data_IF_982463316282
#
_entry.id   IF_982463316282
#
_cell.length_a   1.000
_cell.length_b   1.000
_cell.length_c   1.000
_cell.angle_alpha   90.00
_cell.angle_beta   90.00
_cell.angle_gamma   90.00
#
_symmetry.space_group_name_H-M   'P 1'
#
loop_
_entity.id
_entity.type
_entity.pdbx_description
1 polymer ?
#
# COMPACT_ATOMS: atom_id res chain seq x y z
N UNK A 1 0.44 -15.69 -22.64
CA UNK A 1 0.33 -15.42 -22.08
C UNK A 1 0.17 -14.67 -21.50
N UNK A 2 0.12 -14.51 -21.28
CA UNK A 2 0.00 -13.53 -20.82
C UNK A 2 -0.46 -12.84 -20.05
N UNK A 3 -0.92 -12.36 -19.90
CA UNK A 3 -1.43 -11.51 -18.94
C UNK A 3 -1.50 -10.76 -18.79
N UNK A 4 -1.84 -10.11 -18.94
CA UNK A 4 -1.64 -8.82 -18.56
C UNK A 4 -1.88 -8.36 -17.65
N UNK A 5 -2.39 -7.30 -17.12
CA UNK A 5 -2.96 -6.98 -16.37
C UNK A 5 -2.74 -7.98 -15.19
N UNK A 6 -1.59 -8.23 -15.43
CA UNK A 6 -1.49 -8.78 -14.09
C UNK A 6 -0.89 -8.38 -12.46
N UNK A 7 -2.02 -8.95 -11.37
CA UNK A 7 -1.30 -8.27 -9.87
C UNK A 7 -0.15 -9.62 -9.92
N UNK A 8 0.52 -8.99 -9.15
CA UNK A 8 2.20 -10.20 -8.65
C UNK A 8 1.00 -10.49 -6.87
N UNK A 9 0.56 -11.58 -7.08
CA UNK A 9 0.17 -11.82 -5.39
C UNK A 9 1.11 -12.54 -4.78
N UNK A 10 1.58 -11.65 -3.54
CA UNK A 10 2.32 -12.17 -2.31
C UNK A 10 1.39 -13.17 -1.62
N UNK A 11 1.53 -14.30 -1.06
CA UNK A 11 0.65 -15.10 -0.32
C UNK A 11 1.69 -15.27 1.01
N UNK A 12 1.69 -15.69 2.10
CA UNK A 12 2.62 -16.23 3.15
C UNK A 12 3.93 -16.31 2.85
N UNK A 13 4.50 -15.22 2.45
CA UNK A 13 5.85 -14.91 2.28
C UNK A 13 6.55 -13.76 2.88
N UNK A 14 7.54 -13.87 2.78
CA UNK A 14 8.38 -12.41 3.55
C UNK A 14 9.44 -12.06 2.80
N UNK A 15 9.26 -10.92 2.13
CA UNK A 15 9.91 -10.60 0.94
C UNK A 15 10.96 -9.60 1.70
N UNK A 16 12.22 -9.11 0.99
CA UNK A 16 12.56 -7.56 1.63
C UNK A 16 13.60 -7.47 0.48
N UNK A 17 13.45 -5.92 0.38
CA UNK A 17 13.81 -5.13 -0.70
C UNK A 17 12.90 -4.15 -1.79
N UNK A 18 13.41 -3.96 -2.77
CA UNK A 18 12.46 -3.17 -3.75
C UNK A 18 11.75 -4.09 -4.81
N UNK A 19 10.43 -3.87 -4.84
CA UNK A 19 9.68 -4.34 -5.79
C UNK A 19 8.93 -2.95 -6.89
N UNK A 20 9.10 -3.10 -7.80
CA UNK A 20 8.70 -2.53 -9.04
C UNK A 20 7.61 -3.48 -9.80
N UNK A 21 6.09 -3.05 -10.25
CA UNK A 21 5.57 -3.24 -10.51
C UNK A 21 5.21 -2.65 -11.62
N UNK A 22 4.64 -2.82 -12.76
CA UNK A 22 3.96 -1.71 -13.82
C UNK A 22 2.22 -1.86 -13.84
N UNK A 23 1.89 -2.90 -13.50
CA UNK A 23 -0.09 -2.81 -13.10
C UNK A 23 -0.06 -2.67 -11.76
N UNK A 24 -0.16 -3.48 -11.10
CA UNK A 24 -0.93 -3.77 -10.10
C UNK A 24 0.23 -4.83 -9.22
N UNK A 25 0.04 -4.68 -7.65
CA UNK A 25 0.16 -5.84 -6.98
C UNK A 25 -0.68 -6.21 -5.36
N UNK A 26 -1.00 -7.11 -5.65
CA UNK A 26 -1.41 -7.53 -4.35
C UNK A 26 -0.75 -8.19 -3.50
N UNK A 27 -0.98 -7.87 -1.84
CA UNK A 27 0.21 -8.19 -0.99
C UNK A 27 -0.83 -8.91 -0.16
N UNK A 28 -0.46 -10.36 0.60
CA UNK A 28 -1.45 -10.68 1.42
C UNK A 28 -0.64 -11.53 2.70
N UNK A 29 0.97 -10.90 2.80
CA UNK A 29 1.86 -11.28 3.30
C UNK A 29 3.23 -10.04 3.59
N UNK A 30 4.35 -10.27 4.26
CA UNK A 30 4.76 -9.58 4.64
C UNK A 30 6.22 -8.73 3.38
N UNK A 31 6.04 -7.83 3.92
CA UNK A 31 7.17 -6.78 2.49
C UNK A 31 8.14 -5.67 3.54
N UNK A 32 9.03 -5.76 3.69
CA UNK A 32 9.73 -4.83 3.91
C UNK A 32 10.79 -4.31 2.69
N UNK A 33 10.51 -3.10 2.52
CA UNK A 33 10.95 -2.59 1.47
C UNK A 33 10.54 -1.59 0.97
N UNK A 34 10.73 -1.04 -0.40
CA UNK A 34 9.45 -0.23 -1.16
C UNK A 34 9.22 -0.97 -2.34
N UNK A 35 7.90 -0.32 -2.35
CA UNK A 35 7.31 -0.84 -3.30
C UNK A 35 6.44 0.46 -4.04
N UNK A 36 6.53 -0.27 -5.80
CA UNK A 36 6.60 0.96 -6.35
C UNK A 36 5.75 0.16 -7.96
N UNK A 37 4.27 0.75 -7.74
CA UNK A 37 3.20 0.07 -8.42
C UNK A 37 2.26 0.57 -9.29
N UNK A 38 1.37 1.38 -9.74
CA UNK A 38 0.40 1.51 -10.22
C UNK A 38 -1.11 1.53 -9.52
N UNK A 39 -1.01 -0.02 -9.21
CA UNK A 39 -2.05 0.08 -7.96
C UNK A 39 -1.38 -0.83 -7.34
N UNK A 40 -1.40 -0.56 -5.52
CA UNK A 40 -1.10 -1.50 -4.08
C UNK A 40 -2.19 -1.91 -3.60
N UNK A 41 -2.56 -3.16 -3.66
CA UNK A 41 -3.58 -3.33 -2.64
C UNK A 41 -3.08 -4.40 -1.52
N UNK A 42 -3.56 -4.07 -0.45
CA UNK A 42 -3.14 -4.89 0.66
C UNK A 42 -4.26 -5.19 1.68
N UNK A 43 -3.83 -6.28 1.94
CA UNK A 43 -4.77 -6.98 2.97
C UNK A 43 -4.88 -7.20 4.34
N UNK A 44 -6.18 -7.79 5.01
CA UNK A 44 -5.55 -7.88 6.45
C UNK A 44 -4.50 -8.45 7.56
N UNK A 45 -4.17 -9.83 6.53
CA UNK A 45 -2.98 -10.16 6.98
C UNK A 45 -1.77 -9.80 6.20
N UNK A 46 -2.09 -8.68 6.03
CA UNK A 46 -0.09 -8.00 5.70
C UNK A 46 0.59 -7.16 5.80
N UNK A 47 1.83 -7.29 6.03
CA UNK A 47 2.11 -6.41 6.69
C UNK A 47 3.29 -6.02 6.17
N UNK A 48 3.50 -4.39 6.25
CA UNK A 48 4.01 -3.56 5.21
C UNK A 48 5.34 -2.66 5.91
N UNK A 49 6.45 -2.83 6.04
CA UNK A 49 7.22 -1.45 6.54
C UNK A 49 8.33 -1.27 5.67
N UNK A 50 8.05 0.22 4.92
CA UNK A 50 8.44 0.73 3.89
C UNK A 50 7.89 1.73 3.42
N UNK A 51 8.78 1.97 1.99
CA UNK A 51 7.48 3.07 1.39
C UNK A 51 7.08 2.30 0.13
N UNK A 52 5.92 3.43 -0.12
CA UNK A 52 4.87 2.66 -1.13
C UNK A 52 4.78 3.94 -1.84
N UNK A 53 5.05 3.78 -3.41
CA UNK A 53 5.00 4.76 -4.86
C UNK A 53 3.59 4.03 -5.49
N UNK A 54 2.89 4.79 -5.61
CA UNK A 54 1.78 4.53 -6.88
C UNK A 54 0.97 5.17 -6.73
N UNK A 55 -0.24 5.22 -8.17
CA UNK A 55 -1.07 5.99 -8.28
C UNK A 55 -2.33 5.66 -7.41
N UNK A 56 -2.55 4.47 -6.92
CA UNK A 56 -3.49 4.09 -6.13
C UNK A 56 -3.05 3.08 -5.07
N UNK A 57 -3.74 3.24 -3.64
CA UNK A 57 -2.38 2.34 -2.76
C UNK A 57 -4.08 2.11 -2.05
N UNK A 58 -4.37 0.80 -1.73
CA UNK A 58 -5.77 0.47 -1.10
C UNK A 58 -4.72 -0.65 0.26
N UNK A 59 -4.87 -0.11 1.32
CA UNK A 59 -4.36 -0.43 2.42
C UNK A 59 -5.62 -1.20 3.61
N UNK A 60 -5.01 -2.38 3.40
CA UNK A 60 -6.25 -3.27 4.41
C UNK A 60 -5.57 -3.75 5.58
N UNK A 61 -4.16 -3.98 5.39
CA UNK A 61 -3.44 -4.21 7.08
C UNK A 61 -2.40 -3.93 7.53
N UNK A 62 -1.82 -4.19 8.23
CA UNK A 62 -0.43 -3.38 8.83
C UNK A 62 0.40 -2.53 8.16
N UNK A 63 0.64 -1.69 8.29
CA UNK A 63 1.38 -0.50 7.24
C UNK A 63 2.38 0.01 8.04
N UNK A 64 3.99 -0.03 7.73
CA UNK A 64 4.75 1.45 8.52
C UNK A 64 5.49 2.17 7.22
N UNK A 65 5.15 3.25 7.94
CA UNK A 65 6.23 3.98 6.47
C UNK A 65 5.70 4.95 5.90
N UNK A 66 5.96 4.92 4.31
CA UNK A 66 5.70 6.33 3.98
C UNK A 66 4.77 5.86 2.68
N UNK A 67 3.76 6.51 2.58
CA UNK A 67 2.98 6.59 1.02
C UNK A 67 2.90 7.49 0.01
N UNK A 68 3.34 7.43 -0.97
CA UNK A 68 3.39 8.46 -1.68
C UNK A 68 2.36 7.96 -3.18
N UNK A 69 1.44 8.34 -2.70
CA UNK A 69 -0.19 8.28 -3.98
C UNK A 69 -0.98 9.17 -4.30
N UNK A 70 -1.84 9.48 -5.31
CA UNK A 70 -2.17 9.64 -5.98
C UNK A 70 -3.76 9.50 -4.81
N UNK A 71 -3.89 8.51 -5.00
CA UNK A 71 -5.61 7.81 -4.02
C UNK A 71 -4.79 7.19 -3.02
N UNK A 72 -5.42 7.25 -1.92
CA UNK A 72 -5.06 6.33 -0.80
C UNK A 72 -6.21 5.63 -0.30
N UNK A 73 -6.75 4.72 -0.29
CA UNK A 73 -7.98 4.12 0.76
C UNK A 73 -6.92 3.54 1.63
N UNK A 74 -7.64 3.41 2.94
CA UNK A 74 -8.06 3.08 4.08
C UNK A 74 -8.89 2.08 4.53
N UNK A 75 -8.34 0.84 4.52
CA UNK A 75 -9.66 -0.10 4.57
C UNK A 75 -10.55 -0.74 6.28
N UNK A 76 -11.33 -0.58 6.24
CA UNK A 76 -11.66 -1.12 7.99
C UNK A 76 -10.53 -1.85 8.52
N UNK A 77 -10.21 -1.78 9.42
CA UNK A 77 -9.65 -2.59 10.65
C UNK A 77 -7.89 -2.67 9.99
N UNK A 78 -7.70 -1.27 9.07
CA UNK A 78 -6.50 -1.44 8.72
C UNK A 78 -5.34 -0.70 10.10
N UNK A 79 -4.15 -0.82 9.99
CA UNK A 79 -3.38 0.30 10.94
C UNK A 79 -2.49 -0.02 10.37
N UNK A 80 -2.21 1.68 10.13
CA UNK A 80 -1.29 2.32 9.52
C UNK A 80 -0.50 3.62 10.35
N UNK A 81 0.68 3.53 10.33
CA UNK A 81 1.90 4.50 10.96
C UNK A 81 2.60 5.07 10.01
N UNK A 82 2.96 6.05 10.23
CA UNK A 82 4.17 6.99 9.45
C UNK A 82 3.25 7.61 8.72
N UNK A 83 3.56 8.62 7.48
CA UNK A 83 3.64 9.66 6.83
C UNK A 83 3.01 9.18 5.41
N UNK A 84 1.72 9.84 5.01
CA UNK A 84 0.65 9.62 3.93
C UNK A 84 0.78 11.02 3.10
N UNK A 85 1.41 10.93 1.71
CA UNK A 85 1.18 12.34 0.83
C UNK A 85 0.50 11.52 -0.24
N UNK A 86 -0.91 12.44 -0.86
CA UNK A 86 -1.89 12.14 -1.52
C UNK A 86 -2.71 13.52 -1.85
N UNK A 87 -3.28 12.69 -3.15
CA UNK A 87 -4.39 13.99 -3.23
C UNK A 87 -5.40 13.70 -3.03
N UNK A 88 -5.96 12.34 -2.85
CA UNK A 88 -6.97 12.00 -2.15
C UNK A 88 -7.12 11.45 -1.44
N UNK A 89 -7.57 11.37 -0.20
CA UNK A 89 -7.66 10.13 0.92
C UNK A 89 -9.28 9.96 1.78
N UNK A 90 -9.07 8.35 1.44
CA UNK A 90 -10.76 7.68 2.31
C UNK A 90 -10.14 6.88 3.56
N UNK A 91 -11.01 7.25 4.15
CA UNK A 91 -10.63 5.98 5.17
C UNK A 91 -12.05 5.66 5.85
N UNK A 92 -11.38 4.33 6.31
CA UNK A 92 -12.98 3.53 6.59
C UNK A 92 -13.05 3.56 7.74
N UNK A 93 -14.20 3.16 8.86
CA UNK A 93 -14.06 3.22 10.01
C UNK A 93 -13.57 2.02 10.42
N UNK A 94 -12.88 2.06 11.75
CA UNK A 94 -12.38 1.34 12.50
C UNK A 94 -10.82 0.59 12.21
N UNK A 95 -10.59 1.52 11.64
CA UNK A 95 -9.35 1.84 11.31
C UNK A 95 -8.34 2.66 12.35
N UNK A 96 -6.74 2.17 12.34
CA UNK A 96 -6.40 2.72 13.30
C UNK A 96 -4.97 3.79 12.53
N UNK A 97 -5.35 4.82 12.49
CA UNK A 97 -4.05 5.72 11.99
C UNK A 97 -3.15 6.40 13.04
N UNK A 98 -1.92 6.71 12.87
CA UNK A 98 -0.94 6.94 13.56
C UNK A 98 0.00 7.89 12.51
N UNK A 99 -0.26 8.96 11.63
CA UNK A 99 -0.22 9.15 10.26
C UNK A 99 -0.23 10.53 10.48
N UNK A 100 1.08 11.00 9.36
CA UNK A 100 0.92 12.65 9.30
C UNK A 100 0.31 12.03 8.04
N UNK A 101 -0.76 13.21 7.41
CA UNK A 101 -1.28 12.90 6.27
C UNK A 101 -0.91 14.60 5.77
N UNK A 102 -0.68 14.45 4.54
CA UNK A 102 -0.32 15.58 3.76
C UNK A 102 -0.63 15.78 2.16
N UNK A 103 -1.74 16.53 1.74
CA UNK A 103 -1.89 17.05 0.99
C UNK A 103 -1.07 17.58 -0.90
N UNK A 104 -1.09 16.52 -1.54
CA UNK A 104 -0.15 16.68 -2.97
C UNK A 104 -0.43 18.02 -3.58
N UNK A 105 0.59 18.71 -4.10
CA UNK A 105 -0.18 19.86 -4.75
C UNK A 105 -0.17 19.67 -5.92
N UNK A 106 -1.08 19.43 -6.69
CA UNK A 106 -0.92 19.98 -8.34
C UNK A 106 -1.10 18.49 -8.56
#
# INVERSE_FOLDING_TARGET
MVNKARSLLFSDIKITGNITEKESITIYGKVTGNINAKLVETFENSNIEGNITSKNAFIGGKFKGDINSDRVHIRKEADVEGSIKHKTLSIKEGSVLKIKAEKKNN
#
